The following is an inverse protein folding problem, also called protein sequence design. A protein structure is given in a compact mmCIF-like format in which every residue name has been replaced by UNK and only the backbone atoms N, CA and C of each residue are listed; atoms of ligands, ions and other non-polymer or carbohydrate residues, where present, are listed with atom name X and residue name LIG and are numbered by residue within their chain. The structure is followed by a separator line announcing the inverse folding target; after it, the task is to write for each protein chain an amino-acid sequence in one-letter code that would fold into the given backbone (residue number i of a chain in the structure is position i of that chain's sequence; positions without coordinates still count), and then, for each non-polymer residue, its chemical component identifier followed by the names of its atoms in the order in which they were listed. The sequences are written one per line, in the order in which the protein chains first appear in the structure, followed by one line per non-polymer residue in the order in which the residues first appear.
data_IF_628341005388
#
_entry.id   IF_628341005388
#
_cell.length_a   1.000
_cell.length_b   1.000
_cell.length_c   1.000
_cell.angle_alpha   90.00
_cell.angle_beta   90.00
_cell.angle_gamma   90.00
#
_symmetry.space_group_name_H-M   'P 1'
#
loop_
_entity.id
_entity.type
_entity.pdbx_description
1 polymer ?
#
# COMPACT_ATOMS: atom_id res chain seq x y z
N UNK A 1 -9.18 -26.78 0.69
CA UNK A 1 -7.35 -27.73 1.22
C UNK A 1 -6.38 -26.81 1.73
N UNK A 2 -5.80 -26.08 0.85
CA UNK A 2 -4.48 -24.91 1.16
C UNK A 2 -5.12 -24.48 1.97
N UNK A 3 -6.40 -23.42 2.62
CA UNK A 3 -6.90 -22.40 3.34
C UNK A 3 -7.34 -23.23 4.67
N UNK A 4 -7.16 -24.72 4.77
CA UNK A 4 -7.39 -25.33 6.14
C UNK A 4 -5.76 -25.11 6.70
N UNK A 5 -4.77 -25.52 6.11
CA UNK A 5 -3.34 -25.57 6.40
C UNK A 5 -3.08 -24.59 7.32
N UNK A 6 -3.50 -23.41 6.84
CA UNK A 6 -3.28 -21.93 7.18
C UNK A 6 -4.06 -21.92 8.61
N UNK A 7 -5.24 -22.60 8.65
CA UNK A 7 -6.16 -21.89 10.46
C UNK A 7 -5.14 -23.03 11.16
N UNK A 8 -4.41 -23.66 11.03
CA UNK A 8 -3.45 -24.34 12.24
C UNK A 8 -1.76 -23.85 12.00
N UNK A 9 -1.29 -22.43 11.22
CA UNK A 9 -0.47 -21.88 10.87
C UNK A 9 0.77 -23.30 10.15
N UNK A 10 0.43 -24.32 9.66
CA UNK A 10 1.00 -25.43 8.94
C UNK A 10 1.52 -24.80 7.79
N UNK A 11 2.50 -24.25 7.80
CA UNK A 11 3.01 -23.60 6.79
C UNK A 11 3.71 -24.83 5.72
N UNK A 12 4.78 -25.39 6.42
CA UNK A 12 5.43 -26.71 5.68
C UNK A 12 4.41 -27.55 5.08
N UNK A 13 3.36 -27.83 5.69
CA UNK A 13 1.89 -29.23 5.00
C UNK A 13 1.62 -28.25 3.88
N UNK A 14 1.49 -26.58 3.95
CA UNK A 14 0.82 -26.20 2.84
C UNK A 14 1.71 -26.04 1.81
N UNK A 15 3.19 -26.10 2.16
CA UNK A 15 4.14 -25.87 0.90
C UNK A 15 4.95 -26.88 0.17
N UNK A 16 4.24 -28.07 0.80
CA UNK A 16 4.43 -29.47 0.46
C UNK A 16 3.18 -29.89 -0.40
N UNK A 17 2.05 -29.59 -0.50
CA UNK A 17 1.04 -29.35 -1.26
C UNK A 17 0.99 -28.44 -2.21
N UNK A 18 1.78 -27.19 -2.16
CA UNK A 18 1.97 -26.38 -3.12
C UNK A 18 2.90 -26.94 -4.64
N UNK A 19 3.87 -27.77 -4.01
CA UNK A 19 4.49 -28.08 -4.74
C UNK A 19 3.89 -29.48 -5.18
N UNK A 20 3.10 -30.27 -4.92
CA UNK A 20 2.21 -31.35 -5.41
C UNK A 20 1.16 -30.61 -6.65
N UNK A 21 1.36 -29.32 -6.91
CA UNK A 21 0.07 -29.15 -7.35
C UNK A 21 0.21 -28.87 -9.18
N UNK A 22 -0.02 -29.51 -9.79
CA UNK A 22 0.10 -29.96 -11.24
C UNK A 22 0.20 -28.38 -12.04
N UNK A 23 -1.10 -27.51 -11.11
CA UNK A 23 -0.69 -25.99 -11.59
C UNK A 23 -0.59 -25.45 -10.63
N UNK A 24 0.27 -24.40 -10.31
CA UNK A 24 0.19 -23.78 -9.46
C UNK A 24 -0.73 -22.13 -9.79
N UNK A 25 -2.32 -22.25 -9.21
CA UNK A 25 -2.69 -21.05 -9.38
C UNK A 25 -2.13 -19.65 -9.27
N UNK A 26 -3.18 -18.48 -9.15
CA UNK A 26 -2.63 -17.29 -8.45
C UNK A 26 -2.92 -17.76 -7.21
N UNK A 27 -4.60 -18.05 -7.17
CA UNK A 27 -5.02 -18.20 -6.21
C UNK A 27 -4.00 -19.40 -4.47
N UNK A 28 -3.68 -20.69 -4.85
CA UNK A 28 -2.85 -21.10 -4.43
C UNK A 28 -1.50 -20.27 -3.85
N UNK A 29 -0.73 -19.67 -4.51
CA UNK A 29 0.15 -18.61 -4.52
C UNK A 29 0.07 -17.79 -3.01
N UNK A 30 -1.50 -16.87 -3.41
CA UNK A 30 -1.57 -15.72 -2.42
C UNK A 30 -1.60 -16.55 -1.25
N UNK A 31 -2.76 -17.66 -0.66
CA UNK A 31 -2.80 -18.44 -0.03
C UNK A 31 -1.35 -19.33 0.67
N UNK A 32 -0.35 -20.04 -0.21
CA UNK A 32 1.14 -19.83 0.63
C UNK A 32 1.28 -18.44 0.55
N UNK A 33 1.27 -17.32 0.71
CA UNK A 33 2.19 -16.10 0.89
C UNK A 33 1.29 -15.51 2.19
N UNK A 34 -0.08 -15.95 2.29
CA UNK A 34 -0.36 -15.35 3.26
C UNK A 34 -0.43 -16.16 4.50
N UNK A 35 0.20 -17.85 4.49
CA UNK A 35 0.57 -18.36 5.41
C UNK A 35 1.86 -17.81 6.05
N UNK A 36 2.94 -17.44 5.04
CA UNK A 36 3.93 -17.45 5.46
C UNK A 36 3.88 -15.85 6.33
N UNK A 37 3.40 -14.94 5.78
CA UNK A 37 2.95 -13.81 6.81
C UNK A 37 2.22 -13.71 7.83
N UNK A 38 1.26 -15.14 8.20
CA UNK A 38 0.68 -15.23 9.28
C UNK A 38 1.56 -15.68 10.57
N UNK A 39 2.58 -16.81 10.43
CA UNK A 39 3.80 -17.16 10.91
C UNK A 39 4.86 -16.78 11.58
N UNK A 40 4.73 -15.05 10.70
CA UNK A 40 5.52 -14.23 10.61
C UNK A 40 7.29 -14.88 10.09
N UNK A 41 6.93 -15.92 9.20
CA UNK A 41 7.90 -16.59 8.64
C UNK A 41 8.24 -15.90 7.61
N UNK A 42 8.93 -14.42 7.03
CA UNK A 42 8.67 -13.76 5.86
C UNK A 42 9.72 -13.79 5.75
N UNK A 43 10.89 -14.17 6.16
CA UNK A 43 12.29 -14.40 5.65
C UNK A 43 12.02 -15.59 4.56
N UNK A 44 11.61 -16.75 5.30
CA UNK A 44 11.70 -18.59 3.97
C UNK A 44 10.78 -17.62 2.79
N UNK A 45 9.76 -16.63 2.73
CA UNK A 45 8.87 -16.90 1.81
C UNK A 45 9.95 -15.58 0.94
N UNK A 46 10.99 -15.92 1.09
CA UNK A 46 11.42 -14.81 0.14
C UNK A 46 12.68 -15.97 -0.89
N UNK A 47 12.49 -17.40 -0.04
CA UNK A 47 13.21 -17.87 -0.95
C UNK A 47 12.52 -18.86 -1.52
N UNK A 48 11.24 -19.01 -0.91
CA UNK A 48 10.15 -20.03 -2.16
C UNK A 48 9.31 -19.51 -2.85
N UNK A 49 9.30 -17.99 -3.07
CA UNK A 49 8.33 -17.42 -3.53
C UNK A 49 9.02 -16.14 -4.62
N UNK A 50 8.70 -16.16 -6.10
CA UNK A 50 9.41 -15.25 -6.90
C UNK A 50 9.10 -13.49 -6.03
N UNK A 51 10.04 -13.15 -6.68
CA UNK A 51 9.92 -11.69 -6.07
C UNK A 51 8.94 -11.11 -6.47
N UNK A 52 8.26 -11.03 -7.95
CA UNK A 52 7.08 -10.14 -8.06
C UNK A 52 5.89 -10.46 -7.63
N UNK A 53 6.12 -12.23 -6.62
CA UNK A 53 4.60 -12.54 -6.39
C UNK A 53 4.45 -11.89 -5.00
N UNK A 54 5.51 -11.26 -4.27
CA UNK A 54 5.55 -10.79 -3.17
C UNK A 54 5.21 -9.71 -3.12
N UNK A 55 5.58 -8.36 -3.78
CA UNK A 55 5.14 -7.53 -3.98
C UNK A 55 3.87 -7.59 -4.55
N UNK A 56 3.38 -8.01 -5.22
CA UNK A 56 1.33 -8.38 -5.33
C UNK A 56 0.82 -8.78 -4.26
N UNK A 57 1.71 -9.58 -3.54
CA UNK A 57 0.67 -10.13 -2.48
C UNK A 57 0.22 -8.61 -1.05
N UNK A 58 2.13 -8.51 -0.79
CA UNK A 58 1.83 -7.19 -0.15
C UNK A 58 0.64 -6.01 -0.84
N UNK A 59 0.52 -5.59 -1.91
CA UNK A 59 -0.14 -4.75 -2.69
C UNK A 59 -1.62 -5.41 -2.24
N UNK A 60 -1.87 -6.46 -2.80
CA UNK A 60 -3.18 -6.87 -2.86
C UNK A 60 -3.94 -6.83 -0.98
N UNK A 61 -2.95 -7.70 0.13
CA UNK A 61 -3.13 -7.48 1.27
C UNK A 61 -3.77 -6.05 2.44
N UNK A 62 -2.31 -5.24 1.44
CA UNK A 62 -2.90 -3.67 2.12
C UNK A 62 -4.01 -2.62 1.12
N UNK A 63 -4.33 -3.44 0.00
CA UNK A 63 -5.66 -2.62 -1.05
C UNK A 63 -6.91 -3.51 -0.06
N UNK A 64 -7.13 -4.61 0.15
CA UNK A 64 -8.00 -5.55 0.93
C UNK A 64 -8.01 -4.71 2.28
N UNK A 65 -7.18 -3.81 3.04
CA UNK A 65 -7.08 -3.74 4.32
C UNK A 65 -7.58 -2.44 4.41
N UNK A 66 -7.78 -1.43 2.83
CA UNK A 66 -7.69 -0.05 3.22
C UNK A 66 -9.21 -0.29 2.42
N UNK A 67 -10.03 -0.97 1.63
CA UNK A 67 -10.93 -1.40 1.16
C UNK A 67 -12.26 -1.60 2.15
N UNK A 68 -11.55 -2.16 3.54
CA UNK A 68 -12.33 -2.54 4.60
C UNK A 68 -12.06 -1.86 5.71
N UNK A 69 -11.68 -0.78 5.40
CA UNK A 69 -11.61 0.89 6.50
C UNK A 69 -10.51 0.32 7.67
N UNK A 70 -9.73 -0.38 7.17
CA UNK A 70 -8.97 -0.72 8.02
C UNK A 70 -7.29 -0.28 8.34
N UNK A 71 -6.79 0.85 8.03
CA UNK A 71 -6.44 1.63 7.30
C UNK A 71 -4.67 1.25 8.54
N UNK A 72 -4.76 1.37 10.14
CA UNK A 72 -3.80 0.75 10.83
C UNK A 72 -3.58 -0.18 10.48
N UNK A 73 -4.16 -1.65 10.18
CA UNK A 73 -3.58 -2.80 9.56
C UNK A 73 -3.16 -2.60 8.58
N UNK A 74 -3.57 -2.24 7.72
CA UNK A 74 -2.65 -1.68 5.99
C UNK A 74 -1.66 -1.10 6.46
N UNK A 75 -1.19 -0.26 7.03
CA UNK A 75 -0.03 0.58 8.00
C UNK A 75 0.94 -0.33 8.20
N UNK A 76 0.09 -1.45 9.48
CA UNK A 76 1.23 -2.13 9.68
C UNK A 76 1.64 -3.07 8.99
N UNK A 77 1.02 -3.48 8.00
CA UNK A 77 1.75 -4.48 6.82
C UNK A 77 2.57 -3.79 5.76
N UNK A 78 1.99 -2.68 5.76
CA UNK A 78 3.05 -1.96 4.88
C UNK A 78 4.82 -1.46 5.49
N UNK A 79 4.64 -1.04 6.78
CA UNK A 79 5.75 -0.86 7.89
C UNK A 79 6.78 -2.55 7.43
N UNK A 80 5.69 -3.76 7.26
CA UNK A 80 6.43 -5.24 7.82
C UNK A 80 6.98 -5.07 6.14
N UNK A 81 6.55 -4.64 5.45
CA UNK A 81 6.71 -5.08 3.95
C UNK A 81 8.30 -3.93 3.91
N UNK A 82 8.41 -3.08 4.12
CA UNK A 82 9.30 -2.40 4.28
C UNK A 82 10.94 -2.48 5.37
N UNK A 83 10.22 -2.74 6.06
CA UNK A 83 11.62 -3.86 7.38
C UNK A 83 12.05 -4.87 6.80
N UNK A 84 10.93 -5.87 6.06
CA UNK A 84 11.67 -6.76 4.84
C UNK A 84 12.92 -6.51 3.79
N UNK A 85 12.54 -5.35 3.57
CA UNK A 85 13.83 -4.70 2.06
C UNK A 85 12.63 -4.82 1.65
N UNK A 86 11.33 -5.25 1.22
CA UNK A 86 10.76 -5.34 -0.34
C UNK A 86 10.36 -3.74 -0.49
N UNK A 87 10.98 -3.21 -1.98
CA UNK A 87 10.46 -2.21 -2.59
C UNK A 87 9.33 -1.78 -2.44
N UNK A 88 8.69 -1.12 -2.18
CA UNK A 88 6.90 -0.20 -2.62
C UNK A 88 6.86 -0.36 -4.22
N UNK A 89 6.08 -0.76 -4.76
CA UNK A 89 6.04 0.14 -6.25
C UNK A 89 4.77 1.15 -5.49
N UNK A 90 4.80 2.13 -6.82
CA UNK A 90 3.51 2.99 -7.30
C UNK A 90 2.27 2.91 -6.18
N UNK A 91 1.83 1.36 -7.04
CA UNK A 91 0.55 1.10 -6.71
C UNK A 91 0.33 0.88 -5.43
N UNK A 92 1.79 0.18 -4.85
CA UNK A 92 1.39 0.16 -3.31
C UNK A 92 1.47 1.68 -2.41
N UNK A 93 2.26 2.62 -2.62
CA UNK A 93 2.18 4.04 -1.83
C UNK A 93 0.49 4.47 -2.50
N UNK A 94 -0.09 4.51 -3.62
CA UNK A 94 -1.59 4.83 -4.23
C UNK A 94 -2.52 4.08 -2.79
N UNK A 95 -2.39 2.85 -3.22
CA UNK A 95 -3.06 2.62 -2.05
C UNK A 95 -3.21 2.50 -0.30
N UNK A 96 -1.88 2.85 -0.08
CA UNK A 96 -1.65 2.89 1.54
C UNK A 96 -2.03 4.60 1.74
N UNK A 97 -2.00 5.49 0.69
CA UNK A 97 -2.15 6.92 0.84
C UNK A 97 -4.25 6.99 0.68
N UNK A 98 -4.35 6.33 -0.03
CA UNK A 98 -6.03 6.48 -0.34
C UNK A 98 -6.47 5.63 1.22
N UNK A 99 -5.83 4.81 1.66
CA UNK A 99 -6.08 4.49 3.19
C UNK A 99 -5.99 5.87 4.20
N UNK A 100 -4.76 6.95 4.17
CA UNK A 100 -4.73 7.68 4.88
C UNK A 100 -5.51 9.21 4.29
N UNK A 101 -6.57 8.64 3.53
CA UNK A 101 -7.22 10.37 2.76
C UNK A 101 -7.96 10.39 3.70
N UNK A 102 -8.41 10.47 5.10
CA UNK A 102 -9.47 11.03 5.83
C UNK A 102 -8.18 11.36 7.22
N UNK A 103 -8.97 12.32 8.41
CA UNK A 103 -8.47 13.18 9.03
C UNK A 103 -8.15 12.55 10.16
N UNK A 104 -8.66 11.13 10.55
CA UNK A 104 -7.88 10.26 11.84
C UNK A 104 -7.16 10.05 11.05
N UNK A 105 -6.50 9.79 9.67
CA UNK A 105 -5.30 8.89 9.35
C UNK A 105 -4.20 9.85 8.32
N UNK A 106 -4.62 11.58 8.96
CA UNK A 106 -3.21 12.22 8.62
C UNK A 106 -1.96 12.31 9.28
N UNK A 107 -1.84 11.33 10.08
CA UNK A 107 -0.78 10.98 11.15
C UNK A 107 -0.04 9.83 10.15
N UNK A 108 -0.62 9.30 9.82
CA UNK A 108 -0.34 7.88 8.69
C UNK A 108 0.58 8.15 7.37
N UNK A 109 -0.69 9.30 6.75
CA UNK A 109 -0.35 9.79 5.14
C UNK A 109 1.15 10.91 5.64
N UNK A 110 1.30 11.47 6.83
CA UNK A 110 2.38 12.28 6.70
C UNK A 110 4.16 11.16 7.02
N UNK A 111 3.71 9.92 7.87
CA UNK A 111 4.29 9.14 7.60
C UNK A 111 5.18 8.32 6.50
N UNK A 112 3.87 8.08 5.38
CA UNK A 112 4.47 7.67 4.51
C UNK A 112 4.72 8.79 3.17
N UNK A 113 4.66 9.70 3.44
CA UNK A 113 5.18 11.44 3.09
C UNK A 113 6.93 11.31 3.59
N UNK A 114 6.96 11.12 4.44
CA UNK A 114 8.54 11.22 5.22
C UNK A 114 9.37 10.34 4.55
N UNK A 115 8.82 8.84 4.70
CA UNK A 115 8.90 7.76 3.65
C UNK A 115 9.34 7.65 2.44
N UNK A 116 8.35 8.54 1.76
CA UNK A 116 8.45 8.90 0.16
C UNK A 116 9.97 9.38 -0.59
N UNK A 117 10.22 10.35 0.26
CA UNK A 117 11.02 11.73 0.12
C UNK A 117 12.38 10.99 -0.18
N UNK A 118 12.47 9.45 0.57
CA UNK A 118 13.66 8.93 0.62
C UNK A 118 13.69 8.05 -0.11
N UNK A 119 12.69 8.26 -1.24
CA UNK A 119 12.66 7.35 -2.39
C UNK A 119 12.79 7.91 -4.13
N UNK A 120 13.10 7.43 -5.07
CA UNK A 120 13.28 7.76 -6.13
C UNK A 120 11.82 7.83 -6.73
N UNK A 121 11.01 7.76 -5.77
CA UNK A 121 9.75 7.65 -6.22
C UNK A 121 8.85 8.65 -5.64
N UNK A 122 9.09 9.75 -4.82
CA UNK A 122 8.94 10.76 -4.03
C UNK A 122 8.48 12.14 -5.32
N UNK A 123 8.83 12.45 -6.28
CA UNK A 123 8.67 13.12 -7.60
C UNK A 123 7.77 12.45 -9.07
N UNK A 124 8.10 11.46 -8.61
CA UNK A 124 7.19 10.54 -9.49
C UNK A 124 5.21 11.17 -9.85
N UNK A 125 5.30 11.49 -11.43
CA UNK A 125 3.60 12.15 -11.36
C UNK A 125 2.38 11.20 -10.60
N UNK A 126 2.92 9.74 -10.79
CA UNK A 126 1.46 9.39 -9.82
C UNK A 126 1.43 9.23 -8.89
N UNK A 127 3.16 8.60 -8.38
CA UNK A 127 2.64 8.64 -6.68
C UNK A 127 2.84 9.99 -6.20
N UNK A 128 3.24 11.47 -6.02
CA UNK A 128 2.76 12.67 -6.16
C UNK A 128 1.65 13.24 -6.05
N UNK A 129 0.65 12.92 -7.35
CA UNK A 129 -0.80 13.27 -7.37
C UNK A 129 -1.49 12.49 -6.20
N UNK A 130 -1.25 11.34 -5.75
CA UNK A 130 -1.67 10.39 -5.06
C UNK A 130 -1.41 10.94 -3.75
N UNK A 131 -0.13 11.28 -3.14
CA UNK A 131 -0.04 12.24 -2.31
C UNK A 131 -0.66 13.43 -2.11
N UNK A 132 -1.01 14.31 -2.65
CA UNK A 132 -1.90 15.54 -3.13
C UNK A 132 -3.08 15.23 -2.89
N UNK A 133 -3.85 14.22 -3.36
CA UNK A 133 -5.11 13.97 -3.23
C UNK A 133 -5.33 13.90 -1.47
N UNK A 134 -4.46 12.87 -0.64
CA UNK A 134 -4.09 12.77 0.46
C UNK A 134 -4.37 13.90 1.34
N UNK A 135 -3.63 14.70 1.32
CA UNK A 135 -3.53 16.12 1.79
C UNK A 135 -4.76 17.25 1.72
N UNK A 136 -5.47 16.93 0.36
CA UNK A 136 -6.57 17.70 0.01
C UNK A 136 -8.07 17.09 0.58
N UNK A 137 -7.61 15.98 0.46
CA UNK A 137 -9.22 15.23 1.45
C UNK A 137 -8.83 15.10 3.09
N UNK A 138 -7.60 15.31 3.14
CA UNK A 138 -7.10 15.90 4.74
C UNK A 138 -7.92 17.12 5.13
N UNK A 139 -7.81 17.88 4.04
CA UNK A 139 -8.13 19.30 4.75
C UNK A 139 -7.32 20.07 4.70
N UNK A 140 -5.46 19.83 4.40
CA UNK A 140 -4.26 20.13 4.75
C UNK A 140 -4.01 21.03 3.56
N UNK A 141 -4.65 22.15 3.09
CA UNK A 141 -4.54 22.90 2.03
C UNK A 141 -2.80 23.22 1.89
N UNK A 142 -2.24 24.25 2.82
CA UNK A 142 -0.70 24.59 2.86
C UNK A 142 0.34 23.32 2.49
N UNK A 143 0.15 22.40 2.50
CA UNK A 143 0.76 21.13 2.55
C UNK A 143 0.73 20.53 1.42
N UNK A 144 -0.71 20.42 0.72
CA UNK A 144 -1.23 20.05 -0.44
C UNK A 144 -0.30 20.85 -1.66
N UNK A 145 -0.65 22.52 -1.53
CA UNK A 145 0.01 23.48 -2.39
C UNK A 145 1.03 23.10 -2.50
N UNK A 146 2.13 22.83 -1.42
CA UNK A 146 3.72 22.91 -1.30
C UNK A 146 3.79 21.13 -1.86
N UNK A 147 3.34 20.30 -1.70
CA UNK A 147 3.64 19.33 -2.49
C UNK A 147 3.09 19.52 -4.18
N UNK A 148 2.24 20.46 -4.53
CA UNK A 148 1.91 20.86 -6.03
C UNK A 148 3.03 21.24 -6.49
N UNK A 149 3.59 22.39 -5.68
CA UNK A 149 4.52 23.08 -6.31
C UNK A 149 5.66 21.99 -6.56
N UNK A 150 6.46 21.42 -5.81
CA UNK A 150 7.08 19.98 -5.72
C UNK A 150 7.14 19.51 -6.94
N UNK A 151 6.36 19.36 -7.32
CA UNK A 151 5.49 18.25 -8.39
C UNK A 151 6.04 18.33 -9.89
N UNK A 152 7.01 18.43 -10.17
CA UNK A 152 8.03 18.63 -11.73
C UNK A 152 7.34 18.54 -13.05
N UNK A 153 6.46 17.77 -13.15
CA UNK A 153 5.96 17.55 -14.24
C UNK A 153 3.84 16.91 -13.87
N UNK A 154 3.57 17.78 -13.78
CA UNK A 154 1.99 17.62 -13.49
C UNK A 154 0.96 17.51 -14.79
N UNK A 155 -0.01 16.52 -14.49
CA UNK A 155 -0.62 16.15 -15.40
C UNK A 155 -2.34 16.70 -15.36
N UNK A 156 -2.99 16.66 -16.37
CA UNK A 156 -4.43 16.76 -16.00
C UNK A 156 -5.00 16.45 -14.97
N UNK A 157 -4.26 15.21 -14.09
CA UNK A 157 -5.37 14.35 -12.57
C UNK A 157 -4.80 15.44 -11.70
N UNK A 158 -3.30 15.77 -11.93
CA UNK A 158 -2.50 16.93 -10.97
C UNK A 158 -3.09 18.31 -10.73
N UNK A 159 -3.65 18.72 -12.19
CA UNK A 159 -4.57 20.37 -11.81
C UNK A 159 -5.41 20.13 -11.09
N UNK A 160 -6.25 18.99 -11.50
CA UNK A 160 -7.59 18.71 -11.15
C UNK A 160 -7.88 18.69 -10.17
N UNK A 161 -6.51 18.04 -9.39
CA UNK A 161 -6.81 17.41 -8.22
C UNK A 161 -6.82 18.42 -6.99
N UNK A 162 -6.08 19.83 -7.65
CA UNK A 162 -5.35 20.89 -6.89
C UNK A 162 -6.83 21.77 -7.08
N UNK A 163 -7.48 21.78 -7.88
CA UNK A 163 -8.86 23.00 -8.30
C UNK A 163 -10.06 22.28 -7.63
N UNK A 164 -10.18 20.81 -7.51
CA UNK A 164 -10.87 20.40 -6.45
C UNK A 164 -11.25 20.46 -4.96
N UNK A 165 -9.17 20.42 -4.67
CA UNK A 165 -8.71 20.50 -2.95
C UNK A 165 -9.39 22.19 -2.77
N UNK A 166 -9.27 23.64 -3.64
CA UNK A 166 -9.04 24.66 -2.96
C UNK A 166 -11.63 24.84 -2.94
N UNK A 167 -11.89 23.82 -3.91
CA UNK A 167 -13.62 24.34 -3.92
C UNK A 167 -14.32 23.25 -2.78
N UNK A 168 -13.33 22.50 -2.98
CA UNK A 168 -14.02 21.76 -1.27
C UNK A 168 -13.27 22.39 -0.18
N UNK A 169 -12.05 23.00 0.07
CA UNK A 169 -11.70 23.86 1.16
C UNK A 169 -12.78 25.21 1.48
N UNK A 170 -13.49 25.86 0.36
CA UNK A 170 -14.29 27.37 0.61
C UNK A 170 -15.31 26.16 0.74
N UNK A 171 -15.61 25.48 1.22
CA UNK A 171 -16.86 24.98 1.58
C UNK A 171 -17.03 24.51 2.66
N UNK A 172 -16.10 24.28 3.61
CA UNK A 172 -15.42 24.07 4.98
C UNK A 172 -15.32 25.38 5.73
N UNK A 173 -15.10 26.25 5.24
CA UNK A 173 -14.77 27.11 5.97
C UNK A 173 -16.16 28.36 6.46
N UNK A 174 -16.95 28.32 5.62
CA UNK A 174 -18.74 28.47 5.58
C UNK A 174 -19.26 28.10 6.87
#
# INVERSE_FOLDING_TARGET
MLSCYLRNSDVDGAKLLFKQLPIKSVVARTVLITGYMKVGNVERMFEDVPAKNVVVSWNAMIAGYVENSRENDAMKHFKKMVEFGVKSSPLTLASVLLGCSNLPTLILGKQIHQFMYKTPLYLETTVGTSLLNMYCKCGVLDNAWKLFSEIPRKDLVTWNSMISCYAAYDCLIK
#
